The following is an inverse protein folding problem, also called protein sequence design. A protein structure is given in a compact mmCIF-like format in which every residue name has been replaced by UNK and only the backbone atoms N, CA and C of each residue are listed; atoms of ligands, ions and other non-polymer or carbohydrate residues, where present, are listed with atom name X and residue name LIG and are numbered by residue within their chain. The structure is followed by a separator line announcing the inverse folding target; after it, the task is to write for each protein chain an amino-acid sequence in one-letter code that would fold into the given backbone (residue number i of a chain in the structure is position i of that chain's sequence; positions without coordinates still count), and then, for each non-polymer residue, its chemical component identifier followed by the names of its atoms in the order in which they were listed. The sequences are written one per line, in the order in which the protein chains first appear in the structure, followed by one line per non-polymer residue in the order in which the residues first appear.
data_IF_732198650871
#
_entry.id   IF_732198650871
#
_cell.length_a   1.000
_cell.length_b   1.000
_cell.length_c   1.000
_cell.angle_alpha   90.00
_cell.angle_beta   90.00
_cell.angle_gamma   90.00
#
_symmetry.space_group_name_H-M   'P 1'
#
loop_
_entity.id
_entity.type
_entity.pdbx_description
1 polymer ?
#
# COMPACT_ATOMS: atom_id res chain seq x y z
N UNK A 1 -49.42 -7.65 2.86
CA UNK A 1 -48.43 -8.96 3.86
C UNK A 1 -46.86 -8.21 3.42
N UNK A 2 -46.44 -7.99 5.15
CA UNK A 2 -45.17 -7.75 4.60
C UNK A 2 -43.89 -8.89 4.73
N UNK A 3 -43.32 -9.17 3.49
CA UNK A 3 -42.36 -9.89 3.42
C UNK A 3 -40.75 -9.85 4.56
N UNK A 4 -40.89 -9.96 5.33
CA UNK A 4 -39.52 -9.80 5.90
C UNK A 4 -38.64 -10.62 4.74
N UNK A 5 -37.61 -9.56 4.70
CA UNK A 5 -36.75 -10.40 3.71
C UNK A 5 -35.27 -10.71 4.67
N UNK A 6 -35.52 -12.00 4.47
CA UNK A 6 -34.34 -12.86 4.81
C UNK A 6 -33.50 -12.97 3.92
N UNK A 7 -31.94 -12.04 5.14
CA UNK A 7 -30.88 -11.95 4.05
C UNK A 7 -30.25 -13.56 3.23
N UNK A 8 -30.55 -13.41 1.82
CA UNK A 8 -30.32 -15.18 1.58
C UNK A 8 -29.23 -15.47 1.26
N UNK A 9 -27.84 -14.60 2.06
CA UNK A 9 -26.61 -14.71 2.16
C UNK A 9 -26.34 -15.36 3.22
N UNK A 10 -25.28 -16.63 3.28
CA UNK A 10 -24.96 -16.78 4.27
C UNK A 10 -24.00 -16.23 5.43
N UNK A 11 -24.53 -15.91 6.55
CA UNK A 11 -23.64 -14.62 7.57
C UNK A 11 -22.43 -15.64 7.78
N UNK A 12 -21.53 -14.82 8.53
CA UNK A 12 -20.20 -15.67 9.38
C UNK A 12 -20.76 -16.35 10.71
N UNK A 13 -21.94 -16.01 10.95
CA UNK A 13 -22.71 -16.89 12.14
C UNK A 13 -22.70 -17.94 12.01
N UNK A 14 -23.90 -18.13 10.28
CA UNK A 14 -24.17 -19.47 10.03
C UNK A 14 -23.77 -20.27 9.95
N UNK A 15 -22.58 -19.43 9.37
CA UNK A 15 -20.90 -20.47 8.81
C UNK A 15 -20.59 -21.05 9.82
N UNK A 16 -20.15 -20.66 11.16
CA UNK A 16 -19.84 -21.05 12.17
C UNK A 16 -21.17 -22.32 13.06
N UNK A 17 -22.16 -22.04 12.79
CA UNK A 17 -23.25 -23.01 13.06
C UNK A 17 -23.26 -24.07 12.27
N UNK A 18 -23.25 -23.88 11.21
CA UNK A 18 -23.38 -25.13 9.87
C UNK A 18 -22.02 -25.92 9.85
N UNK A 19 -20.51 -25.48 10.39
CA UNK A 19 -19.56 -26.09 10.34
C UNK A 19 -19.13 -27.81 10.50
N UNK A 20 -19.69 -27.37 11.57
CA UNK A 20 -19.36 -28.74 13.03
C UNK A 20 -19.57 -28.14 14.41
N UNK A 21 -19.82 -28.96 15.12
CA UNK A 21 -20.65 -28.98 16.64
C UNK A 21 -19.14 -28.59 17.73
N UNK A 22 -18.06 -29.66 17.13
CA UNK A 22 -16.54 -29.76 17.57
C UNK A 22 -16.43 -28.00 17.74
N UNK A 23 -15.95 -27.62 19.08
CA UNK A 23 -15.31 -26.62 20.06
C UNK A 23 -16.92 -25.17 19.57
N UNK A 24 -17.79 -25.52 18.90
CA UNK A 24 -18.55 -24.37 19.05
C UNK A 24 -18.74 -23.41 19.80
N UNK A 25 -18.95 -23.63 20.94
CA UNK A 25 -18.59 -22.91 22.26
C UNK A 25 -17.68 -21.49 22.29
N UNK A 26 -16.11 -22.25 22.50
CA UNK A 26 -15.44 -21.67 21.67
C UNK A 26 -14.55 -20.76 20.76
N UNK A 27 -15.30 -21.20 19.08
CA UNK A 27 -15.31 -20.55 18.06
C UNK A 27 -16.37 -19.63 18.59
N UNK A 28 -17.66 -18.97 18.79
CA UNK A 28 -18.54 -18.18 19.26
C UNK A 28 -17.61 -17.32 20.13
N UNK A 29 -17.24 -17.44 21.41
CA UNK A 29 -16.73 -16.87 21.78
C UNK A 29 -15.47 -15.88 21.08
N UNK A 30 -14.60 -16.60 20.29
CA UNK A 30 -13.38 -15.82 19.98
C UNK A 30 -14.67 -14.63 18.41
N UNK A 31 -15.34 -15.34 18.31
CA UNK A 31 -16.10 -14.08 17.37
C UNK A 31 -17.04 -13.05 18.06
N UNK A 32 -17.06 -13.26 19.20
CA UNK A 32 -17.92 -12.23 20.14
C UNK A 32 -16.88 -11.31 21.19
N UNK A 33 -15.35 -12.05 21.23
CA UNK A 33 -14.68 -11.13 21.75
C UNK A 33 -14.06 -10.22 20.49
N UNK A 34 -14.06 -10.57 19.36
CA UNK A 34 -13.27 -9.89 18.08
C UNK A 34 -14.37 -8.68 17.56
N UNK A 35 -15.95 -9.23 17.58
CA UNK A 35 -16.83 -8.30 17.49
C UNK A 35 -16.93 -6.70 18.62
N UNK A 36 -16.96 -7.60 19.98
CA UNK A 36 -16.68 -6.54 20.63
C UNK A 36 -15.79 -6.17 20.63
N UNK A 37 -14.23 -6.00 20.65
CA UNK A 37 -13.66 -5.43 20.36
C UNK A 37 -13.48 -4.17 18.95
N UNK A 38 -13.62 -4.71 18.23
CA UNK A 38 -14.10 -3.79 16.73
C UNK A 38 -14.89 -2.58 16.92
N UNK A 39 -16.21 -3.08 17.45
CA UNK A 39 -17.20 -2.32 18.00
C UNK A 39 -16.42 -1.08 18.84
N UNK A 40 -15.44 -1.34 20.19
CA UNK A 40 -14.96 -0.75 21.27
C UNK A 40 -13.98 0.04 20.36
N UNK A 41 -13.15 0.18 19.44
CA UNK A 41 -12.05 0.90 18.63
C UNK A 41 -13.30 1.96 17.49
N UNK A 42 -14.15 1.22 17.29
CA UNK A 42 -15.24 2.77 16.22
C UNK A 42 -15.58 3.72 17.61
N UNK A 43 -16.14 3.23 18.36
CA UNK A 43 -16.48 4.11 19.67
C UNK A 43 -15.80 5.16 19.82
N UNK A 44 -14.67 4.45 19.94
CA UNK A 44 -13.53 5.42 20.24
C UNK A 44 -13.12 6.38 19.36
N UNK A 45 -13.07 5.79 18.24
CA UNK A 45 -12.78 7.29 16.81
C UNK A 45 -13.94 7.67 16.73
N UNK A 46 -15.32 7.25 17.00
CA UNK A 46 -16.27 8.00 16.66
C UNK A 46 -16.01 9.61 17.56
N UNK A 47 -15.67 9.43 18.72
CA UNK A 47 -15.58 10.21 19.49
C UNK A 47 -14.24 11.14 19.44
N UNK A 48 -13.36 10.88 19.15
CA UNK A 48 -12.18 11.58 18.59
C UNK A 48 -12.59 12.36 17.14
N UNK A 49 -13.40 12.16 16.33
CA UNK A 49 -13.86 12.26 15.38
C UNK A 49 -15.05 13.20 15.90
N UNK A 50 -16.01 13.10 16.29
CA UNK A 50 -16.52 14.84 17.03
C UNK A 50 -15.76 15.43 17.92
N UNK A 51 -14.94 14.76 18.60
CA UNK A 51 -14.06 16.10 18.76
C UNK A 51 -13.40 17.16 17.54
N UNK A 52 -12.95 16.40 16.93
CA UNK A 52 -11.99 17.11 15.94
C UNK A 52 -12.91 17.77 14.82
N UNK A 53 -13.78 17.39 14.88
CA UNK A 53 -14.95 17.95 13.62
C UNK A 53 -16.05 18.99 14.11
N UNK A 54 -16.05 18.94 15.51
CA UNK A 54 -17.62 19.53 16.11
C UNK A 54 -18.55 18.82 15.60
N UNK A 55 -18.79 17.64 15.58
CA UNK A 55 -19.91 16.92 14.99
C UNK A 55 -20.52 15.82 15.17
N UNK A 56 -20.98 15.10 15.84
CA UNK A 56 -21.56 13.35 15.86
C UNK A 56 -21.68 12.83 14.68
N UNK A 57 -21.35 11.46 14.60
CA UNK A 57 -21.52 10.59 12.87
C UNK A 57 -22.45 9.57 13.84
N UNK A 58 -22.95 9.27 12.91
CA UNK A 58 -23.67 7.65 12.99
C UNK A 58 -22.93 6.83 12.34
N UNK A 59 -23.32 5.46 13.08
CA UNK A 59 -22.26 3.88 12.53
C UNK A 59 -22.54 3.88 11.24
N UNK A 60 -23.97 4.01 10.64
CA UNK A 60 -24.54 3.72 9.10
C UNK A 60 -23.20 4.67 8.14
N UNK A 61 -23.56 6.07 8.61
CA UNK A 61 -22.72 6.73 8.00
C UNK A 61 -20.99 6.83 8.19
N UNK A 62 -20.93 6.06 9.40
CA UNK A 62 -19.43 6.17 9.86
C UNK A 62 -18.72 4.95 8.66
N UNK A 63 -19.30 4.02 8.47
CA UNK A 63 -19.20 2.77 7.64
C UNK A 63 -19.12 3.05 6.15
N UNK A 64 -20.49 3.94 6.12
CA UNK A 64 -19.87 4.35 4.00
C UNK A 64 -18.87 5.16 3.57
N UNK A 65 -18.51 5.67 5.31
CA UNK A 65 -16.77 6.61 5.00
C UNK A 65 -16.17 5.88 5.35
N UNK A 66 -16.06 5.09 6.16
CA UNK A 66 -14.88 4.28 6.34
C UNK A 66 -14.50 3.41 4.84
N UNK A 67 -15.60 2.70 4.40
CA UNK A 67 -15.60 1.79 2.76
C UNK A 67 -15.43 2.76 1.91
N UNK A 68 -15.45 4.17 1.42
CA UNK A 68 -15.19 5.07 0.69
C UNK A 68 -12.96 4.88 1.01
N UNK A 69 -13.11 5.57 2.23
CA UNK A 69 -12.05 5.77 2.46
C UNK A 69 -10.36 4.97 2.55
N UNK A 70 -11.21 3.31 2.94
CA UNK A 70 -10.13 2.34 2.93
C UNK A 70 -9.72 1.93 1.21
N UNK A 71 -10.67 2.46 0.40
CA UNK A 71 -10.41 2.25 -0.83
C UNK A 71 -9.56 3.58 -1.85
N UNK A 72 -10.34 4.62 -1.18
CA UNK A 72 -8.79 6.13 -1.44
C UNK A 72 -7.60 5.35 -0.81
N UNK A 73 -7.42 5.64 0.94
CA UNK A 73 -5.85 4.81 1.08
C UNK A 73 -5.59 3.98 0.43
N UNK A 74 -6.20 2.98 -0.10
CA UNK A 74 -4.90 1.65 -1.11
C UNK A 74 -4.88 2.15 -2.33
N UNK A 75 -5.67 3.07 -2.97
CA UNK A 75 -5.05 3.46 -4.42
C UNK A 75 -3.81 4.77 -3.85
N UNK A 76 -3.86 5.47 -2.94
CA UNK A 76 -2.92 6.44 -2.52
C UNK A 76 -1.78 5.57 -2.28
N UNK A 77 -1.86 4.74 -1.17
CA UNK A 77 -0.63 3.90 -1.40
C UNK A 77 0.05 3.36 -2.62
N UNK A 78 -0.50 2.59 -3.50
CA UNK A 78 -0.75 2.32 -4.91
C UNK A 78 0.40 3.53 -5.63
N UNK A 79 -0.25 4.29 -5.48
CA UNK A 79 0.25 5.47 -6.09
C UNK A 79 1.55 6.03 -5.47
N UNK A 80 1.58 6.08 -4.56
CA UNK A 80 2.79 6.57 -3.77
C UNK A 80 3.85 5.25 -3.85
N UNK A 81 3.65 3.97 -4.24
CA UNK A 81 4.72 2.98 -4.22
C UNK A 81 5.04 2.91 -6.15
N UNK A 82 3.97 3.44 -6.85
CA UNK A 82 4.32 3.77 -8.12
C UNK A 82 5.48 4.76 -8.29
N UNK A 83 5.20 6.19 -8.00
CA UNK A 83 6.17 7.52 -7.73
C UNK A 83 7.33 6.74 -7.27
N UNK A 84 7.73 6.72 -5.72
CA UNK A 84 8.40 5.84 -5.16
C UNK A 84 9.49 5.04 -6.18
N UNK A 85 8.92 3.92 -6.75
CA UNK A 85 9.20 3.27 -7.88
C UNK A 85 10.66 3.89 -9.12
N UNK A 86 9.37 4.86 -9.49
CA UNK A 86 9.70 6.14 -11.02
C UNK A 86 10.71 6.57 -10.39
N UNK A 87 10.49 7.48 -9.51
CA UNK A 87 11.58 8.25 -8.31
C UNK A 87 13.11 7.40 -8.30
N UNK A 88 13.16 5.98 -7.84
CA UNK A 88 14.62 5.29 -7.59
C UNK A 88 15.21 5.45 -8.75
N UNK A 89 14.36 5.19 -10.04
CA UNK A 89 15.15 4.95 -11.67
C UNK A 89 15.83 6.04 -11.93
N UNK A 90 15.35 7.33 -11.35
CA UNK A 90 15.62 8.68 -11.63
C UNK A 90 16.30 9.66 -11.30
N UNK A 91 16.31 9.02 -9.99
CA UNK A 91 17.03 9.89 -8.73
C UNK A 91 18.69 9.15 -8.99
N UNK A 92 19.77 9.90 -9.25
CA UNK A 92 21.15 9.26 -9.11
C UNK A 92 21.75 9.43 -7.69
N UNK A 93 22.46 8.58 -7.55
CA UNK A 93 23.04 8.10 -6.58
C UNK A 93 23.87 9.81 -5.76
N UNK A 94 25.02 9.88 -7.14
CA UNK A 94 25.44 11.29 -6.60
C UNK A 94 24.23 12.73 -5.66
N UNK A 95 22.99 12.18 -6.65
CA UNK A 95 22.40 13.61 -5.88
C UNK A 95 21.23 12.89 -4.35
N UNK A 96 21.37 11.91 -4.23
CA UNK A 96 21.03 11.09 -2.75
C UNK A 96 22.40 11.40 -1.98
N UNK A 97 23.66 11.09 -2.29
CA UNK A 97 24.61 11.31 -1.84
C UNK A 97 24.76 12.50 -0.59
N UNK A 98 24.52 13.96 -1.81
CA UNK A 98 23.92 15.12 -1.26
C UNK A 98 23.03 15.38 -0.14
N UNK A 99 22.09 14.48 -0.31
CA UNK A 99 20.74 14.48 0.89
C UNK A 99 21.21 13.80 1.64
N UNK A 100 21.46 12.69 1.77
CA UNK A 100 21.80 11.61 3.01
C UNK A 100 23.35 11.33 2.47
N UNK A 101 24.14 11.88 3.88
CA UNK A 101 25.81 12.00 4.01
C UNK A 101 26.26 10.24 4.24
N UNK A 102 25.35 9.54 4.41
CA UNK A 102 25.39 8.16 4.61
C UNK A 102 25.79 7.32 3.61
N UNK A 103 25.30 8.37 2.00
CA UNK A 103 25.18 7.28 1.21
C UNK A 103 26.50 7.10 0.01
N UNK A 104 27.04 6.68 -1.19
CA UNK A 104 28.44 6.86 -1.73
C UNK A 104 27.60 7.88 -2.66
N UNK A 105 28.46 8.37 -3.62
CA UNK A 105 28.02 9.28 -4.76
C UNK A 105 28.09 8.43 -5.85
N UNK A 106 28.72 6.88 -6.14
CA UNK A 106 29.22 6.15 -6.67
C UNK A 106 27.95 5.17 -7.53
N UNK A 107 28.66 5.08 -8.38
CA UNK A 107 27.10 4.06 -9.76
C UNK A 107 26.72 2.99 -8.60
N UNK A 108 25.68 2.76 -8.29
CA UNK A 108 25.15 1.57 -7.83
C UNK A 108 25.51 0.32 -8.37
N UNK A 109 25.69 0.20 -10.10
CA UNK A 109 25.81 -0.67 -10.84
C UNK A 109 27.45 -0.85 -10.81
N UNK A 110 28.18 0.00 -10.98
CA UNK A 110 29.77 -0.39 -11.24
C UNK A 110 30.45 -0.11 -9.41
N UNK A 111 29.81 1.16 -8.91
CA UNK A 111 30.73 0.93 -7.72
C UNK A 111 32.03 2.34 -7.67
N UNK A 112 32.73 2.64 -8.90
CA UNK A 112 33.19 2.83 -9.08
C UNK A 112 33.52 4.58 -9.76
N UNK A 113 32.70 4.82 -10.74
CA UNK A 113 32.28 6.27 -11.18
C UNK A 113 31.21 6.99 -10.58
N UNK A 114 31.09 8.29 -10.72
CA UNK A 114 30.40 9.10 -10.21
C UNK A 114 28.79 8.88 -10.16
N UNK A 115 28.22 8.33 -9.86
CA UNK A 115 26.60 7.64 -9.85
C UNK A 115 25.65 8.80 -10.83
N UNK A 116 26.05 9.81 -11.91
CA UNK A 116 25.19 10.09 -12.69
C UNK A 116 23.70 9.37 -13.31
N UNK A 117 22.59 9.92 -13.51
CA UNK A 117 21.68 9.70 -14.12
C UNK A 117 22.13 8.99 -15.87
N UNK A 118 22.99 9.57 -16.08
CA UNK A 118 23.63 9.12 -17.46
C UNK A 118 24.58 8.43 -17.36
N UNK A 119 25.44 7.98 -16.40
CA UNK A 119 26.35 7.09 -16.18
C UNK A 119 25.68 5.63 -15.87
N UNK A 120 24.62 5.59 -14.72
CA UNK A 120 24.07 4.59 -14.62
C UNK A 120 23.34 3.72 -15.75
N UNK A 121 22.82 4.86 -16.34
CA UNK A 121 21.96 3.75 -17.65
C UNK A 121 22.55 3.76 -19.19
N UNK A 122 23.93 4.77 -19.80
CA UNK A 122 24.10 4.66 -20.65
C UNK A 122 25.75 4.43 -20.97
N UNK A 123 26.39 5.10 -19.95
CA UNK A 123 27.87 4.74 -19.97
C UNK A 123 28.49 3.75 -19.09
N UNK A 124 27.91 3.18 -17.91
CA UNK A 124 27.90 1.90 -16.66
C UNK A 124 28.39 0.72 -18.06
N UNK A 125 29.70 0.05 -17.85
CA UNK A 125 29.96 -0.81 -18.45
C UNK A 125 29.29 -2.26 -18.19
N UNK A 126 28.38 -2.05 -17.04
CA UNK A 126 27.71 -3.25 -16.49
C UNK A 126 26.17 -2.97 -17.28
N UNK A 127 25.77 -1.64 -17.63
CA UNK A 127 24.54 -1.31 -18.31
C UNK A 127 25.00 -1.71 -19.74
N UNK A 128 25.73 -1.69 -20.85
CA UNK A 128 26.09 -1.49 -21.63
C UNK A 128 25.95 -2.93 -22.27
N UNK A 129 26.58 -4.17 -20.99
CA UNK A 129 26.48 -5.13 -21.30
C UNK A 129 25.32 -5.53 -21.29
N UNK A 130 24.28 -5.37 -20.69
CA UNK A 130 22.91 -5.38 -20.31
C UNK A 130 22.13 -5.50 -21.08
N UNK A 131 22.25 -4.37 -22.02
CA UNK A 131 21.04 -3.56 -22.93
C UNK A 131 22.07 -4.45 -24.50
N UNK A 132 23.40 -4.73 -24.89
CA UNK A 132 23.62 -5.40 -25.86
C UNK A 132 23.47 -6.53 -25.76
N UNK A 133 23.10 -7.49 -24.20
CA UNK A 133 22.24 -8.85 -23.97
C UNK A 133 21.09 -8.86 -24.50
N UNK A 134 19.89 -8.07 -24.95
CA UNK A 134 18.89 -7.08 -24.93
C UNK A 134 18.03 -7.48 -26.22
N UNK A 135 19.46 -7.16 -26.81
CA UNK A 135 19.59 -6.75 -28.14
C UNK A 135 18.14 -5.37 -28.89
N UNK A 136 18.39 -4.43 -27.79
CA UNK A 136 18.44 -2.87 -28.21
C UNK A 136 19.12 -2.41 -28.42
N UNK A 137 19.30 -2.14 -30.08
CA UNK A 137 20.40 -1.31 -30.40
C UNK A 137 20.79 0.01 -30.07
N UNK A 138 21.71 0.36 -29.60
CA UNK A 138 22.74 1.21 -28.55
C UNK A 138 22.71 2.57 -29.44
N UNK A 139 21.36 2.82 -30.47
CA UNK A 139 22.17 3.59 -31.24
C UNK A 139 20.52 5.13 -30.72
N UNK A 140 20.74 5.58 -29.22
CA UNK A 140 20.09 6.82 -29.09
C UNK A 140 20.12 6.65 -27.13
N UNK A 141 20.87 6.61 -26.84
CA UNK A 141 20.84 7.15 -25.30
C UNK A 141 21.07 8.56 -25.44
N UNK A 142 19.88 9.35 -25.66
CA UNK A 142 18.97 10.79 -25.98
C UNK A 142 20.59 11.81 -25.49
N UNK A 143 20.69 12.46 -26.79
CA UNK A 143 21.43 13.81 -26.49
C UNK A 143 20.28 14.63 -26.26
N UNK A 144 20.51 14.87 -25.27
CA UNK A 144 19.87 16.10 -24.21
C UNK A 144 21.14 16.41 -23.05
N UNK A 145 21.99 17.17 -23.40
CA UNK A 145 22.43 18.49 -23.27
C UNK A 145 21.74 19.51 -23.91
#
# INVERSE_FOLDING_TARGET
KKEWGINMQETVLDKIFLRSEDKLIGKLYKFLLAYKLEEEQVKETMVVWARDFGYSINLDQWQIIWDRNKKITMATAYKENLLKMFYRWHLPLARLAKMFKSQSPNCWKCSIEWGTYYHAWCCCRKAQEYWLRTGSGWRKCWVLD
#
